data_IF_098835979191
#
_entry.id   IF_098835979191
#
_cell.length_a   1.000
_cell.length_b   1.000
_cell.length_c   1.000
_cell.angle_alpha   90.00
_cell.angle_beta   90.00
_cell.angle_gamma   90.00
#
_symmetry.space_group_name_H-M   'P 1'
#
loop_
_entity.id
_entity.type
_entity.pdbx_description
1 polymer ?
#
# COMPACT_ATOMS: atom_id res chain seq x y z
N UNK A 1 24.05 -32.52 -47.97
CA UNK A 1 23.96 -31.95 -46.26
C UNK A 1 23.10 -31.01 -46.26
N UNK A 2 22.01 -31.19 -45.79
CA UNK A 2 21.17 -30.23 -45.53
C UNK A 2 21.58 -29.59 -44.08
N UNK A 3 21.66 -28.24 -43.98
CA UNK A 3 21.90 -27.62 -42.65
C UNK A 3 20.34 -27.04 -42.14
N UNK A 4 20.28 -27.56 -40.99
CA UNK A 4 19.06 -27.32 -39.85
C UNK A 4 18.94 -26.13 -39.47
N UNK A 5 18.00 -25.38 -39.43
CA UNK A 5 18.58 -24.32 -38.45
C UNK A 5 17.53 -23.74 -37.48
N UNK A 6 18.58 -24.43 -36.04
CA UNK A 6 17.70 -24.26 -35.17
C UNK A 6 17.53 -22.93 -34.88
N UNK A 7 16.05 -22.69 -34.58
CA UNK A 7 15.43 -21.39 -34.14
C UNK A 7 15.81 -21.41 -32.44
N UNK A 8 16.49 -20.69 -32.14
CA UNK A 8 16.63 -19.95 -31.06
C UNK A 8 15.39 -18.83 -30.34
N UNK A 9 14.44 -19.72 -29.93
CA UNK A 9 13.54 -19.29 -29.26
C UNK A 9 14.06 -18.05 -27.91
N UNK A 10 14.31 -16.91 -28.04
CA UNK A 10 15.08 -16.19 -26.89
C UNK A 10 13.38 -15.35 -26.34
N UNK A 11 13.25 -16.36 -25.50
CA UNK A 11 12.43 -15.82 -24.27
C UNK A 11 12.81 -14.46 -23.87
N UNK A 12 12.30 -13.57 -24.65
CA UNK A 12 12.48 -12.08 -24.13
C UNK A 12 11.75 -12.01 -22.14
N UNK A 13 12.48 -12.44 -21.49
CA UNK A 13 11.70 -11.73 -20.30
C UNK A 13 11.83 -10.64 -20.13
N UNK A 14 10.24 -9.84 -20.67
CA UNK A 14 10.39 -8.33 -20.88
C UNK A 14 10.69 -7.35 -19.39
N UNK A 15 12.16 -6.75 -19.39
CA UNK A 15 12.33 -5.94 -18.48
C UNK A 15 11.27 -4.86 -17.83
N UNK A 16 9.75 -5.39 -17.59
CA UNK A 16 8.73 -4.61 -16.88
C UNK A 16 9.62 -3.24 -16.43
N UNK A 17 9.28 -2.19 -16.75
CA UNK A 17 9.82 -0.91 -16.32
C UNK A 17 9.43 -0.72 -14.89
N UNK A 18 10.17 -0.90 -13.43
CA UNK A 18 9.98 -0.89 -12.22
C UNK A 18 9.28 0.53 -12.03
N UNK A 19 8.15 0.99 -12.09
CA UNK A 19 7.08 1.73 -11.94
C UNK A 19 7.28 1.39 -9.83
N UNK A 20 7.24 2.92 -9.27
CA UNK A 20 6.77 2.46 -8.16
C UNK A 20 5.58 2.30 -7.73
N UNK A 21 5.33 0.56 -7.84
CA UNK A 21 3.57 0.73 -8.05
C UNK A 21 3.05 0.36 -6.25
N UNK A 22 1.69 0.83 -6.63
CA UNK A 22 1.23 0.52 -4.96
C UNK A 22 1.26 -0.69 -4.59
N UNK A 23 1.06 -0.81 -3.35
CA UNK A 23 1.46 -1.86 -2.58
C UNK A 23 -0.15 -2.07 -1.65
N UNK A 24 -0.87 -3.37 -1.69
CA UNK A 24 -2.17 -3.33 -1.05
C UNK A 24 -2.16 -5.06 -0.27
N UNK A 25 -2.87 -4.86 0.82
CA UNK A 25 -3.97 -6.00 1.44
C UNK A 25 -5.00 -6.15 0.50
N UNK A 26 -5.61 -7.20 -0.09
CA UNK A 26 -6.98 -7.16 -1.12
C UNK A 26 -7.63 -8.53 -0.10
N UNK A 27 -8.11 -8.23 0.75
CA UNK A 27 -9.25 -9.26 1.48
C UNK A 27 -10.00 -10.05 0.09
N UNK A 28 -10.17 -11.44 0.40
CA UNK A 28 -11.19 -11.77 -0.78
C UNK A 28 -12.90 -11.71 -0.53
N UNK A 29 -12.89 -11.22 0.84
CA UNK A 29 -14.09 -10.80 1.19
C UNK A 29 -14.05 -9.68 2.60
N UNK A 30 -14.23 -9.00 2.47
CA UNK A 30 -14.40 -7.55 3.76
C UNK A 30 -15.16 -7.35 4.48
N UNK A 31 -16.07 -8.61 4.90
CA UNK A 31 -17.46 -8.86 5.43
C UNK A 31 -17.23 -10.82 5.75
N UNK A 32 -16.93 -11.42 6.60
CA UNK A 32 -16.77 -12.59 6.92
C UNK A 32 -17.18 -12.93 8.29
N UNK A 33 -17.74 -13.74 8.17
CA UNK A 33 -18.24 -14.97 9.11
C UNK A 33 -17.71 -14.90 10.64
N UNK A 34 -18.00 -14.77 11.64
CA UNK A 34 -17.63 -15.55 12.64
C UNK A 34 -16.66 -17.14 12.55
N UNK A 35 -15.85 -17.54 13.18
CA UNK A 35 -14.92 -18.96 12.89
C UNK A 35 -14.28 -19.08 11.47
N UNK A 36 -14.59 -18.20 10.73
CA UNK A 36 -14.41 -18.42 8.81
C UNK A 36 -13.01 -17.38 8.64
N UNK A 37 -11.87 -18.47 8.08
CA UNK A 37 -10.70 -17.50 7.50
C UNK A 37 -10.85 -15.98 7.19
N UNK A 38 -9.61 -15.52 8.25
CA UNK A 38 -9.41 -13.65 6.87
C UNK A 38 -8.99 -14.48 5.95
N UNK A 39 -8.95 -14.57 4.33
CA UNK A 39 -8.24 -14.45 3.23
C UNK A 39 -7.52 -13.58 2.60
N UNK A 40 -6.69 -12.66 2.24
CA UNK A 40 -6.22 -12.09 1.53
C UNK A 40 -5.08 -12.14 1.23
N UNK A 41 -5.18 -11.47 -0.17
CA UNK A 41 -3.68 -11.15 -1.05
C UNK A 41 -2.84 -10.00 -0.50
N UNK A 42 -1.27 -10.06 -0.13
CA UNK A 42 -0.26 -9.14 -0.87
C UNK A 42 -0.44 -8.76 -2.05
N UNK A 43 -0.39 -7.44 -2.82
CA UNK A 43 -0.53 -6.83 -3.94
C UNK A 43 0.28 -5.96 -4.82
N UNK A 44 0.89 -6.17 -5.79
CA UNK A 44 1.82 -4.89 -6.16
C UNK A 44 1.23 -5.04 -7.52
N UNK A 45 0.72 -3.66 -7.94
CA UNK A 45 0.24 -3.27 -9.26
C UNK A 45 -0.29 -1.57 -9.34
N UNK A 46 -1.07 -1.73 -10.08
CA UNK A 46 -1.29 0.15 -10.33
C UNK A 46 -3.30 0.31 -10.46
N UNK A 47 -3.78 0.69 -10.50
CA UNK A 47 -5.38 0.93 -10.33
C UNK A 47 -5.93 -0.51 -9.71
N UNK A 48 -5.77 -1.15 -8.56
CA UNK A 48 -6.16 -2.50 -7.93
C UNK A 48 -6.11 -3.43 -8.93
N UNK A 49 -4.83 -3.03 -9.90
CA UNK A 49 -4.65 -4.41 -10.89
C UNK A 49 -3.07 -4.96 -10.46
N UNK A 50 -2.92 -6.14 -10.49
CA UNK A 50 -1.36 -6.15 -9.76
C UNK A 50 -1.37 -8.00 -9.62
N UNK A 51 -0.43 -8.00 -9.69
CA UNK A 51 0.33 -9.60 -9.54
C UNK A 51 0.24 -9.48 -7.86
N UNK A 52 -0.30 -10.95 -7.22
CA UNK A 52 0.21 -11.57 -5.75
C UNK A 52 1.12 -11.56 -5.49
N UNK A 53 1.84 -11.25 -4.31
CA UNK A 53 2.86 -11.95 -3.71
C UNK A 53 2.76 -12.76 -2.61
N UNK A 54 3.58 -13.80 -2.49
CA UNK A 54 3.29 -14.74 -1.88
C UNK A 54 3.90 -14.80 -0.09
N UNK A 55 3.58 -15.32 0.77
CA UNK A 55 4.01 -15.73 2.31
C UNK A 55 5.62 -15.57 1.99
N UNK A 56 6.53 -14.53 2.25
CA UNK A 56 7.56 -14.91 2.28
C UNK A 56 8.22 -14.11 3.59
N UNK A 57 8.66 -14.70 4.68
CA UNK A 57 9.00 -14.08 6.06
C UNK A 57 10.37 -13.09 5.94
N UNK A 58 11.87 -13.31 5.62
CA UNK A 58 12.12 -12.67 5.04
C UNK A 58 12.03 -11.11 4.37
N UNK A 59 10.71 -11.65 3.89
CA UNK A 59 10.32 -10.26 2.86
C UNK A 59 9.68 -8.92 3.68
N UNK A 60 9.20 -9.29 4.69
CA UNK A 60 8.62 -8.64 5.62
C UNK A 60 9.11 -8.07 7.30
N UNK A 61 8.65 -7.16 8.29
CA UNK A 61 9.14 -7.19 9.27
C UNK A 61 8.02 -6.74 10.56
N UNK A 62 6.50 -6.88 9.65
CA UNK A 62 5.37 -7.03 10.55
C UNK A 62 4.33 -7.48 9.44
N UNK A 63 3.71 -8.79 9.70
CA UNK A 63 2.59 -9.38 9.27
C UNK A 63 1.60 -9.75 10.33
N UNK A 64 0.23 -9.05 10.59
CA UNK A 64 -0.39 -9.29 12.05
C UNK A 64 -1.76 -8.77 11.53
N UNK A 65 -2.98 -9.89 12.25
CA UNK A 65 -4.19 -8.98 12.73
C UNK A 65 -4.05 -7.96 13.75
N UNK A 66 -4.72 -7.42 14.25
CA UNK A 66 -5.33 -6.50 15.29
C UNK A 66 -6.99 -6.82 15.27
N UNK A 67 -7.22 -7.13 16.22
CA UNK A 67 -9.06 -6.98 16.68
C UNK A 67 -9.11 -6.83 17.96
N UNK A 68 -9.93 -5.69 18.36
CA UNK A 68 -10.50 -5.90 19.83
C UNK A 68 -8.94 -5.71 20.64
N UNK A 69 -8.31 -4.93 20.16
CA UNK A 69 -6.66 -4.70 20.75
C UNK A 69 -5.44 -5.70 20.99
N UNK A 70 -6.34 -7.10 20.54
CA UNK A 70 -5.48 -8.19 20.58
C UNK A 70 -4.57 -8.32 18.95
N UNK A 71 -3.36 -8.07 19.34
CA UNK A 71 -2.23 -8.49 18.03
C UNK A 71 -2.30 -10.05 17.89
N UNK A 72 -2.74 -10.70 16.62
CA UNK A 72 -2.24 -11.99 15.95
C UNK A 72 -1.32 -11.99 15.02
N UNK A 73 -0.32 -12.73 15.13
CA UNK A 73 0.97 -12.81 14.07
C UNK A 73 0.17 -13.69 12.84
N UNK A 74 0.17 -13.59 11.75
CA UNK A 74 -0.56 -14.18 10.46
C UNK A 74 0.97 -15.28 10.69
N UNK A 75 0.19 -16.35 10.54
CA UNK A 75 1.08 -17.81 10.61
C UNK A 75 0.52 -18.03 8.68
N UNK A 76 2.03 -18.36 8.31
CA UNK A 76 1.88 -19.05 6.93
C UNK A 76 2.90 -19.55 6.53
N UNK A 77 2.70 -20.32 5.54
CA UNK A 77 4.25 -21.44 5.05
C UNK A 77 4.88 -20.83 3.83
N UNK A 78 6.02 -20.57 3.77
CA UNK A 78 6.49 -19.75 2.70
C UNK A 78 6.78 -20.14 1.67
N UNK A 79 6.15 -19.21 0.88
CA UNK A 79 5.03 -19.55 -0.88
C UNK A 79 3.80 -19.64 -0.59
N UNK A 80 2.59 -19.67 0.22
CA UNK A 80 1.69 -19.35 0.54
C UNK A 80 1.19 -18.48 -0.06
N UNK A 81 0.12 -18.59 -1.78
CA UNK A 81 -0.91 -17.16 -2.17
C UNK A 81 -2.06 -17.28 -2.20
N UNK A 82 -2.71 -17.55 -1.27
CA UNK A 82 -2.70 -16.08 -0.75
C UNK A 82 -1.98 -16.02 0.91
N UNK A 83 -1.42 -15.04 1.20
CA UNK A 83 -0.29 -14.74 2.35
C UNK A 83 -0.90 -14.65 3.55
N UNK A 84 -2.30 -14.40 3.23
CA UNK A 84 -3.37 -14.83 4.37
C UNK A 84 -3.91 -15.47 4.68
N UNK A 85 -4.21 -16.74 5.29
CA UNK A 85 -5.11 -17.42 5.69
C UNK A 85 -5.52 -18.20 6.92
N UNK A 86 -6.44 -17.41 7.84
CA UNK A 86 -6.12 -17.93 9.46
C UNK A 86 -7.76 -17.54 9.49
N UNK A 87 -8.04 -18.59 10.36
CA UNK A 87 -9.19 -18.15 11.32
C UNK A 87 -8.75 -16.87 12.84
N UNK A 88 -9.24 -16.16 13.06
CA UNK A 88 -8.50 -15.22 13.67
C UNK A 88 -9.25 -15.61 15.41
N UNK A 89 -10.77 -16.05 15.47
CA UNK A 89 -11.53 -16.41 16.54
C UNK A 89 -12.02 -15.60 17.39
N UNK A 90 -12.09 -14.14 16.53
CA UNK A 90 -12.91 -13.30 17.35
C UNK A 90 -13.78 -12.27 16.42
N UNK A 91 -14.53 -11.49 16.73
CA UNK A 91 -15.54 -10.38 16.16
C UNK A 91 -14.94 -9.29 16.39
N UNK A 92 -15.23 -8.48 15.61
CA UNK A 92 -14.97 -6.95 15.42
C UNK A 92 -14.46 -6.35 14.22
N UNK A 93 -13.96 -4.98 14.32
CA UNK A 93 -13.06 -4.63 13.61
C UNK A 93 -11.89 -5.13 13.58
N UNK A 94 -11.44 -5.76 12.33
CA UNK A 94 -10.09 -6.20 12.29
C UNK A 94 -9.37 -5.23 11.16
N UNK A 95 -8.08 -5.19 11.60
CA UNK A 95 -6.59 -4.49 11.07
C UNK A 95 -5.97 -5.14 10.77
N UNK A 96 -6.00 -5.66 9.54
CA UNK A 96 -4.38 -6.68 8.96
C UNK A 96 -3.21 -5.74 8.62
N UNK A 97 -2.44 -5.66 9.31
CA UNK A 97 -1.10 -5.12 9.41
C UNK A 97 0.19 -5.56 8.23
N UNK A 98 0.72 -5.34 7.67
CA UNK A 98 1.90 -5.39 6.67
C UNK A 98 2.33 -5.12 6.65
N UNK A 99 3.94 -4.78 7.35
CA UNK A 99 5.04 -4.26 7.14
C UNK A 99 6.49 -4.58 6.50
N UNK A 100 6.62 -4.32 4.94
CA UNK A 100 7.70 -4.82 3.89
C UNK A 100 9.43 -4.73 4.70
N UNK A 101 9.84 -5.32 4.25
CA UNK A 101 11.68 -5.39 4.96
C UNK A 101 11.89 -3.80 3.43
N UNK A 102 13.20 -3.15 3.39
CA UNK A 102 13.33 -2.26 2.92
C UNK A 102 14.23 -2.96 1.61
N UNK A 103 13.30 -2.49 0.64
CA UNK A 103 13.99 -2.84 -0.78
C UNK A 103 14.66 -1.51 -1.35
N UNK A 104 15.67 -1.70 -2.37
CA UNK A 104 15.94 -0.92 -3.10
C UNK A 104 15.64 -0.62 -4.37
N UNK A 105 15.18 -0.06 -5.43
CA UNK A 105 15.72 0.49 -6.47
C UNK A 105 16.45 1.13 -7.12
N UNK A 106 16.24 1.20 -8.79
CA UNK A 106 17.21 2.25 -9.05
C UNK A 106 16.35 2.57 -10.81
N UNK A 107 16.02 4.23 -10.98
CA UNK A 107 15.29 4.36 -11.47
C UNK A 107 15.60 3.89 -13.34
N UNK A 108 14.51 4.05 -14.22
CA UNK A 108 15.56 3.63 -15.25
C UNK A 108 16.08 5.01 -15.87
N UNK A 109 15.75 5.74 -15.75
CA UNK A 109 16.00 7.39 -16.13
C UNK A 109 15.48 8.22 -15.58
N UNK A 110 15.88 9.72 -15.50
CA UNK A 110 15.59 11.09 -14.89
C UNK A 110 14.29 11.04 -14.86
N UNK A 111 13.78 10.72 -16.38
CA UNK A 111 12.45 11.33 -16.29
C UNK A 111 10.98 10.13 -15.70
N UNK A 112 11.85 9.23 -15.24
CA UNK A 112 11.35 8.64 -14.69
C UNK A 112 10.79 8.73 -13.21
N UNK A 113 12.04 9.18 -12.33
CA UNK A 113 11.77 9.95 -11.61
C UNK A 113 11.10 10.97 -10.95
N UNK A 114 11.65 12.02 -12.12
CA UNK A 114 10.36 13.66 -12.25
C UNK A 114 9.20 12.97 -12.34
N UNK A 115 8.54 12.05 -13.43
CA UNK A 115 7.04 11.60 -13.33
C UNK A 115 6.42 11.41 -11.96
N UNK A 116 7.05 10.12 -11.23
CA UNK A 116 6.83 9.51 -9.80
C UNK A 116 7.22 10.92 -8.60
N UNK A 117 7.98 12.14 -8.79
CA UNK A 117 7.91 13.06 -7.77
C UNK A 117 6.75 13.65 -8.24
N UNK A 118 6.49 14.36 -9.58
CA UNK A 118 5.12 15.15 -9.99
C UNK A 118 3.57 14.13 -9.35
N UNK A 119 4.01 12.92 -9.80
CA UNK A 119 2.45 11.75 -9.47
C UNK A 119 2.18 12.25 -8.04
N UNK A 120 2.74 11.71 -7.30
CA UNK A 120 2.99 11.71 -5.72
C UNK A 120 3.27 12.94 -4.56
N UNK A 121 3.67 13.80 -5.79
CA UNK A 121 3.67 15.47 -4.97
C UNK A 121 4.61 15.87 -3.87
N UNK A 122 5.82 14.95 -4.28
CA UNK A 122 7.34 15.42 -3.49
C UNK A 122 8.13 15.85 -4.82
N UNK A 123 7.70 16.89 -5.90
CA UNK A 123 8.62 17.54 -6.37
C UNK A 123 9.74 18.45 -5.56
N UNK A 124 9.82 18.95 -4.81
CA UNK A 124 10.86 19.06 -3.86
C UNK A 124 11.85 18.17 -3.70
N UNK A 125 11.68 17.08 -3.94
CA UNK A 125 12.71 15.64 -3.94
C UNK A 125 13.98 15.54 -5.42
N UNK A 126 12.54 16.21 -6.20
CA UNK A 126 13.24 15.95 -7.63
C UNK A 126 14.12 17.68 -7.79
N UNK A 127 13.84 18.54 -6.66
CA UNK A 127 14.70 19.51 -7.19
C UNK A 127 15.56 19.58 -6.17
N UNK A 128 15.81 19.21 -4.82
CA UNK A 128 16.66 18.70 -4.22
C UNK A 128 18.00 17.91 -4.40
N UNK A 129 17.52 16.58 -5.38
CA UNK A 129 18.57 16.05 -6.33
C UNK A 129 19.29 16.76 -7.18
N UNK A 130 19.27 17.86 -7.68
CA UNK A 130 19.72 18.81 -8.51
C UNK A 130 20.58 19.59 -7.36
N UNK A 131 19.87 20.20 -6.33
CA UNK A 131 20.29 20.81 -5.68
C UNK A 131 21.57 20.12 -4.65
N UNK A 132 21.33 19.07 -4.52
CA UNK A 132 22.84 18.55 -4.00
C UNK A 132 24.17 17.98 -4.16
N UNK A 133 23.53 17.96 -5.68
CA UNK A 133 24.59 18.12 -7.18
C UNK A 133 24.80 16.10 -7.32
N UNK A 134 24.00 15.77 -6.88
CA UNK A 134 23.71 14.02 -7.07
C UNK A 134 23.71 13.79 -8.68
N UNK A 135 23.83 12.57 -8.92
CA UNK A 135 24.20 11.95 -10.35
C UNK A 135 23.03 12.54 -10.80
N UNK A 136 22.73 12.94 -12.51
CA UNK A 136 21.54 13.80 -12.68
C UNK A 136 20.97 12.18 -13.53
N UNK A 137 21.53 10.92 -13.95
CA UNK A 137 21.30 10.47 -15.18
C UNK A 137 20.84 8.61 -13.66
N UNK A 138 21.37 8.95 -12.67
CA UNK A 138 21.33 7.78 -11.90
C UNK A 138 20.48 7.92 -10.50
N UNK A 139 19.35 7.91 -10.53
CA UNK A 139 18.99 8.13 -9.68
C UNK A 139 18.66 6.33 -8.29
N UNK A 140 18.78 6.58 -7.20
CA UNK A 140 18.27 5.30 -6.57
C UNK A 140 17.97 5.57 -5.36
N UNK A 141 16.97 4.26 -4.75
CA UNK A 141 15.52 4.98 -3.72
C UNK A 141 15.68 3.61 -2.91
N UNK A 142 15.65 3.94 -1.57
CA UNK A 142 14.91 2.60 -1.01
C UNK A 142 13.29 3.33 -0.26
N UNK A 143 13.11 1.75 -0.29
CA UNK A 143 11.43 1.96 0.02
C UNK A 143 10.63 0.79 1.10
N UNK A 144 10.02 1.16 1.47
CA UNK A 144 8.69 0.53 2.30
C UNK A 144 8.10 0.95 2.62
N UNK A 145 6.73 -0.38 2.65
CA UNK A 145 5.70 0.15 2.43
C UNK A 145 4.88 -0.81 3.71
N UNK A 146 3.59 0.12 4.34
CA UNK A 146 3.40 -0.04 5.35
C UNK A 146 1.57 0.14 4.84
N UNK A 147 1.37 -1.47 5.17
CA UNK A 147 -0.38 -1.40 4.57
C UNK A 147 -1.07 -1.72 5.42
N UNK A 148 -2.06 -1.18 5.58
CA UNK A 148 -3.20 -1.85 6.93
C UNK A 148 -4.80 -2.16 5.66
N UNK A 149 -5.66 -3.13 6.34
CA UNK A 149 -6.94 -3.33 5.56
C UNK A 149 -7.66 -3.34 6.90
N UNK A 150 -8.97 -2.63 6.25
CA UNK A 150 -9.86 -3.31 7.70
C UNK A 150 -10.97 -4.47 6.72
N UNK A 151 -11.31 -5.61 7.99
CA UNK A 151 -12.09 -6.34 7.54
C UNK A 151 -13.32 -6.19 8.41
N UNK A 152 -14.88 -6.32 8.27
CA UNK A 152 -15.55 -7.03 9.67
C UNK A 152 -15.48 -8.32 9.31
N UNK A 153 -14.88 -8.78 10.83
CA UNK A 153 -15.60 -9.88 11.41
C UNK A 153 -16.69 -9.98 12.23
N UNK A 154 -17.89 -10.53 12.39
CA UNK A 154 -19.00 -10.96 12.56
C UNK A 154 -19.86 -9.04 12.04
N UNK A 155 -20.21 -9.02 13.12
CA UNK A 155 -20.73 -7.76 13.17
C UNK A 155 -20.11 -6.54 12.61
N UNK A 156 -18.61 -6.90 12.76
CA UNK A 156 -17.14 -5.74 12.24
C UNK A 156 -17.43 -4.74 13.57
N UNK A 157 -18.21 -4.25 14.72
CA UNK A 157 -18.38 -3.47 15.29
C UNK A 157 -16.60 -3.02 16.06
N UNK A 158 -16.25 -1.90 15.91
CA UNK A 158 -14.97 -0.99 16.77
C UNK A 158 -14.36 -0.08 15.98
N UNK A 159 -13.28 0.38 15.79
CA UNK A 159 -12.68 1.39 15.11
C UNK A 159 -11.01 0.92 14.62
N UNK A 160 -10.62 1.66 13.98
CA UNK A 160 -9.32 1.80 12.98
C UNK A 160 -8.34 2.34 14.21
N UNK A 161 -7.25 2.73 14.39
CA UNK A 161 -6.07 2.96 15.06
C UNK A 161 -5.20 3.20 14.97
N UNK A 162 -3.97 3.84 15.30
CA UNK A 162 -2.65 4.17 14.83
C UNK A 162 -2.26 2.97 15.63
N UNK A 163 -1.39 1.84 14.83
CA UNK A 163 -0.85 0.99 15.00
C UNK A 163 0.31 0.63 15.22
N UNK A 164 1.74 2.25 14.97
CA UNK A 164 2.45 2.67 15.27
C UNK A 164 3.57 2.46 13.71
N UNK A 165 3.02 2.73 12.75
CA UNK A 165 3.54 2.59 11.57
C UNK A 165 4.18 3.75 11.75
N UNK A 166 5.30 3.83 10.90
CA UNK A 166 6.31 5.08 10.26
C UNK A 166 5.46 6.14 9.83
N UNK A 167 5.02 5.54 8.50
CA UNK A 167 3.94 6.23 7.90
C UNK A 167 2.76 5.53 7.85
N UNK A 168 1.03 6.35 8.25
CA UNK A 168 -0.20 5.61 8.61
C UNK A 168 -1.28 6.56 7.82
N UNK A 169 -2.20 5.73 7.48
CA UNK A 169 -3.49 6.18 6.84
C UNK A 169 -4.53 5.50 8.41
N UNK A 170 -4.92 6.38 8.92
CA UNK A 170 -6.16 5.67 9.83
C UNK A 170 -7.08 6.17 9.46
N UNK A 171 -8.44 5.52 9.73
CA UNK A 171 -9.67 5.69 9.05
C UNK A 171 -9.78 6.16 10.58
N UNK A 172 -10.75 7.05 10.85
CA UNK A 172 -11.52 8.00 11.84
C UNK A 172 -13.04 7.18 12.13
N UNK A 173 -13.22 6.42 10.62
CA UNK A 173 -14.60 5.72 11.07
C UNK A 173 -14.82 4.53 10.60
N UNK A 174 -16.25 3.66 11.25
CA UNK A 174 -15.48 2.76 10.62
C UNK A 174 -16.47 2.35 9.31
N UNK A 175 -15.85 1.91 8.55
CA UNK A 175 -16.89 1.57 7.01
C UNK A 175 -17.69 0.65 6.98
N UNK A 176 -18.42 -0.46 8.29
CA UNK A 176 -18.95 -1.30 8.26
C UNK A 176 -20.22 -0.75 9.44
N UNK A 177 -20.10 0.25 9.83
CA UNK A 177 -20.71 0.31 11.10
C UNK A 177 -21.52 1.89 11.01
N UNK A 178 -21.15 2.92 10.61
CA UNK A 178 -20.96 3.85 10.97
C UNK A 178 -21.49 4.88 9.67
N UNK A 179 -22.19 5.90 9.93
CA UNK A 179 -23.24 6.59 8.69
C UNK A 179 -21.84 7.33 8.13
N UNK A 180 -21.97 7.08 6.90
CA UNK A 180 -20.74 7.28 5.84
C UNK A 180 -21.30 8.88 4.88
N UNK A 181 -22.41 8.65 5.20
CA UNK A 181 -23.64 10.55 4.46
C UNK A 181 -22.71 11.45 4.01
N UNK A 182 -21.81 12.08 4.99
CA UNK A 182 -21.19 13.03 4.72
C UNK A 182 -19.31 12.53 4.67
N UNK A 183 -19.26 11.39 3.97
CA UNK A 183 -17.71 10.91 3.72
C UNK A 183 -17.10 10.02 4.59
N UNK A 184 -15.92 9.71 4.38
CA UNK A 184 -15.18 8.48 5.30
C UNK A 184 -14.11 9.54 5.54
N UNK A 185 -14.23 10.10 6.70
CA UNK A 185 -12.58 10.72 7.75
C UNK A 185 -11.49 9.70 7.60
N UNK A 186 -10.66 10.39 7.51
CA UNK A 186 -8.71 9.99 7.46
C UNK A 186 -7.71 10.57 8.09
N UNK A 187 -7.38 10.36 8.54
CA UNK A 187 -5.49 10.61 8.87
C UNK A 187 -4.74 9.95 8.53
N UNK A 188 -3.80 11.02 7.85
CA UNK A 188 -1.98 10.21 7.90
C UNK A 188 -1.50 11.24 8.73
N UNK A 189 -0.79 10.15 9.35
CA UNK A 189 0.40 10.08 9.85
C UNK A 189 1.94 9.89 9.67
N UNK A 190 3.20 11.10 10.21
CA UNK A 190 4.32 10.48 9.49
C UNK A 190 5.06 10.47 11.45
N UNK A 191 5.49 9.45 11.54
CA UNK A 191 6.10 8.78 13.12
C UNK A 191 5.26 9.18 14.18
N UNK A 192 3.95 8.98 13.88
CA UNK A 192 2.62 9.30 14.98
C UNK A 192 2.52 10.77 14.90
N UNK A 193 3.21 11.35 14.16
CA UNK A 193 2.32 12.94 14.25
C UNK A 193 1.65 13.17 13.21
N UNK A 194 0.77 14.17 12.91
CA UNK A 194 -0.09 14.77 11.90
C UNK A 194 0.61 14.88 10.97
N UNK A 195 0.78 14.45 9.48
CA UNK A 195 1.16 15.11 8.16
C UNK A 195 -0.11 16.09 7.63
N UNK A 196 0.22 16.96 7.94
CA UNK A 196 0.00 18.19 6.88
C UNK A 196 0.06 18.52 5.29
N UNK A 197 -0.93 18.58 4.58
CA UNK A 197 -0.58 19.21 2.86
C UNK A 197 -0.42 17.85 2.39
N UNK A 198 -0.45 16.56 2.97
CA UNK A 198 -0.30 15.58 2.33
C UNK A 198 -1.36 15.29 1.17
N UNK A 199 -1.15 14.49 -0.07
CA UNK A 199 -1.50 14.16 -1.18
C UNK A 199 -1.81 12.67 -0.62
N UNK A 200 -3.16 12.37 -0.30
CA UNK A 200 -3.92 10.98 -0.39
C UNK A 200 -4.61 10.75 -1.91
N UNK A 201 -4.03 9.46 -2.26
CA UNK A 201 -4.57 9.28 -3.90
C UNK A 201 -5.32 8.12 -3.49
N UNK A 202 -6.85 8.08 -3.66
CA UNK A 202 -7.64 7.18 -3.42
C UNK A 202 -8.18 6.53 -4.62
N UNK A 203 -8.25 5.17 -4.51
CA UNK A 203 -8.80 4.23 -5.85
C UNK A 203 -10.11 3.80 -5.36
N UNK A 204 -11.16 4.17 -6.21
CA UNK A 204 -11.94 3.82 -5.85
C UNK A 204 -12.80 2.71 -6.79
N UNK A 205 -13.34 1.52 -6.77
CA UNK A 205 -13.71 -0.06 -7.09
C UNK A 205 -14.75 0.23 -6.96
N UNK A 206 -15.71 -0.13 -8.20
CA UNK A 206 -17.23 -0.06 -8.39
C UNK A 206 -17.20 -1.91 -8.22
N UNK A 207 -18.21 -2.61 -8.45
CA UNK A 207 -18.85 -4.02 -8.24
C UNK A 207 -18.39 -4.62 -9.49
N UNK A 208 -18.06 -3.77 -10.87
CA UNK A 208 -18.40 -4.35 -12.18
C UNK A 208 -17.00 -4.29 -12.41
N UNK A 209 -15.81 -3.53 -11.41
CA UNK A 209 -13.92 -3.33 -11.74
C UNK A 209 -14.20 -2.48 -12.11
N UNK A 210 -14.68 -1.62 -12.51
CA UNK A 210 -13.84 0.07 -13.06
C UNK A 210 -13.45 0.11 -11.47
N UNK A 211 -12.53 1.25 -11.98
CA UNK A 211 -11.37 1.68 -11.39
C UNK A 211 -11.53 3.76 -11.36
N UNK A 212 -11.71 4.11 -10.54
CA UNK A 212 -11.79 5.70 -10.72
C UNK A 212 -10.77 6.22 -9.55
N UNK A 213 -9.48 7.39 -10.09
CA UNK A 213 -8.79 7.59 -9.20
C UNK A 213 -8.83 8.99 -9.02
N UNK A 214 -9.15 9.68 -7.25
CA UNK A 214 -9.24 11.14 -6.85
C UNK A 214 -7.89 11.13 -6.02
N UNK A 215 -7.76 12.69 -6.25
CA UNK A 215 -6.66 12.86 -5.59
C UNK A 215 -7.13 13.70 -3.77
N UNK A 216 -6.82 13.46 -2.97
CA UNK A 216 -7.49 14.63 -1.68
C UNK A 216 -5.97 14.94 -1.11
N UNK A 217 -6.13 15.93 -0.55
CA UNK A 217 -5.61 16.54 0.82
C UNK A 217 -5.86 16.76 2.00
N UNK A 218 -4.75 16.71 2.54
CA UNK A 218 -4.48 16.67 3.88
C UNK A 218 -4.96 17.99 4.87
N UNK A 219 -6.24 18.29 5.76
CA UNK A 219 -5.17 19.38 6.65
C UNK A 219 -4.15 19.70 7.34
N UNK A 220 -4.12 20.79 8.21
CA UNK A 220 -2.84 20.63 9.10
C UNK A 220 -2.54 20.03 10.49
N UNK A 221 -3.68 19.22 10.65
CA UNK A 221 -4.00 17.95 11.70
C UNK A 221 -4.36 16.64 10.98
N UNK A 222 -3.60 16.80 9.45
CA UNK A 222 -2.89 15.77 9.06
C UNK A 222 -4.71 14.73 8.36
N UNK A 223 -5.56 15.79 8.46
CA UNK A 223 -6.91 15.28 8.14
C UNK A 223 -7.70 15.39 6.76
N UNK A 224 -8.48 14.60 6.22
CA UNK A 224 -9.12 14.71 4.94
C UNK A 224 -10.37 13.92 5.21
N UNK A 225 -12.00 14.17 4.16
CA UNK A 225 -12.78 13.47 4.37
C UNK A 225 -12.79 12.94 2.74
N UNK A 226 -13.10 11.43 2.66
CA UNK A 226 -12.75 10.71 1.52
C UNK A 226 -14.52 10.62 0.56
N UNK A 227 -14.60 11.03 -0.50
CA UNK A 227 -16.17 10.37 -0.99
C UNK A 227 -16.10 8.40 -0.98
N UNK A 228 -16.69 8.00 -0.67
CA UNK A 228 -17.74 6.56 -0.54
C UNK A 228 -18.98 6.77 -1.10
N UNK A 229 -18.49 5.51 -1.44
CA UNK A 229 -20.06 5.08 -2.40
C UNK A 229 -20.00 3.31 -1.82
N UNK A 230 -21.69 3.19 -1.06
CA UNK A 230 -22.14 2.03 -0.97
C UNK A 230 -21.97 0.64 -2.27
N UNK A 231 -21.29 -0.24 -1.47
CA UNK A 231 -21.03 -1.41 -2.22
C UNK A 231 -19.56 -1.66 -3.00
N UNK A 232 -18.84 -0.49 -3.09
CA UNK A 232 -17.47 -0.43 -3.68
C UNK A 232 -16.33 -0.58 -2.33
N UNK A 233 -15.23 -0.55 -3.19
CA UNK A 233 -13.59 -1.21 -2.48
C UNK A 233 -13.16 -0.05 -2.34
N UNK A 234 -12.20 -0.04 -1.64
CA UNK A 234 -11.21 1.43 -1.99
C UNK A 234 -10.12 1.16 -1.49
N UNK A 235 -9.13 1.63 -1.99
CA UNK A 235 -7.51 1.74 -1.66
C UNK A 235 -7.29 3.14 -1.61
N UNK A 236 -6.11 3.33 -0.26
CA UNK A 236 -6.01 4.66 -0.01
C UNK A 236 -4.71 4.84 0.29
N UNK A 237 -3.91 5.99 -0.68
CA UNK A 237 -2.17 5.57 -0.85
C UNK A 237 -1.94 6.87 -0.82
N UNK A 238 -0.68 7.02 0.25
CA UNK A 238 -0.10 8.62 0.60
C UNK A 238 1.70 8.12 0.46
N UNK A 239 2.35 8.75 0.00
CA UNK A 239 3.91 8.68 -0.12
C UNK A 239 4.60 9.79 0.89
N UNK A 240 5.23 9.61 1.46
CA UNK A 240 6.79 10.29 2.48
C UNK A 240 7.92 10.02 1.49
N UNK A 241 8.59 10.84 1.22
CA UNK A 241 9.81 11.11 0.61
C UNK A 241 10.76 11.45 1.87
N UNK A 242 11.90 11.07 2.17
CA UNK A 242 12.68 11.44 2.87
C UNK A 242 14.20 11.50 2.13
N UNK A 243 15.06 12.21 2.62
CA UNK A 243 16.87 12.21 2.41
C UNK A 243 17.34 11.20 3.37
N UNK A 244 18.51 10.88 2.54
CA UNK A 244 19.18 9.41 2.98
C UNK A 244 20.44 10.46 2.69
N UNK A 245 21.49 10.48 3.64
CA UNK A 245 23.01 10.24 3.46
C UNK A 245 23.59 9.53 2.16
N UNK A 246 24.27 10.24 0.85
CA UNK A 246 24.70 8.85 0.21
C UNK A 246 26.06 8.33 0.91
N UNK A 247 25.47 6.78 0.47
CA UNK A 247 26.62 6.42 0.88
C UNK A 247 27.66 5.07 -0.01
N UNK A 248 28.81 5.84 -0.51
CA UNK A 248 29.07 5.43 -1.92
C UNK A 248 28.11 5.38 -3.40
N UNK A 249 27.34 4.45 -3.90
CA UNK A 249 26.45 4.02 -4.78
C UNK A 249 25.17 3.74 -4.16
N UNK A 250 25.38 3.50 -3.05
CA UNK A 250 23.47 3.65 -2.25
C UNK A 250 22.79 4.47 -2.97
N UNK A 251 21.66 4.64 -2.30
CA UNK A 251 19.98 4.91 -2.39
C UNK A 251 20.08 6.37 -1.87
N UNK A 252 20.28 7.60 -2.73
CA UNK A 252 19.90 8.90 -1.97
C UNK A 252 18.44 9.75 -1.39
N UNK A 253 17.66 8.43 -1.65
CA UNK A 253 16.04 8.80 -1.34
C UNK A 253 15.91 7.52 -0.65
N UNK A 254 14.70 7.87 0.33
CA UNK A 254 13.87 6.84 0.83
C UNK A 254 12.56 7.09 1.29
N UNK A 255 11.52 6.61 -0.07
CA UNK A 255 10.22 6.51 0.22
C UNK A 255 9.62 5.51 1.22
N UNK A 256 8.61 6.31 1.98
CA UNK A 256 7.43 5.38 2.77
C UNK A 256 6.02 5.43 2.16
N UNK A 257 5.58 4.42 1.76
CA UNK A 257 4.21 4.04 1.42
C UNK A 257 3.47 3.58 2.32
N UNK A 258 2.17 4.50 2.60
CA UNK A 258 1.20 4.09 3.85
C UNK A 258 0.18 3.82 2.52
N UNK A 259 -0.54 2.26 3.35
CA UNK A 259 -1.94 2.27 2.58
C UNK A 259 -2.94 1.72 2.99
N UNK A 260 -3.94 1.88 3.08
CA UNK A 260 -4.92 1.26 3.25
C UNK A 260 -6.16 0.82 2.61
N UNK A 261 -6.73 0.31 2.90
CA UNK A 261 -8.04 -1.13 1.81
C UNK A 261 -9.21 -1.16 2.83
N UNK A 262 -10.33 -0.92 2.39
CA UNK A 262 -11.72 -1.33 2.67
C UNK A 262 -12.98 -1.68 2.06
N UNK A 263 -13.59 -2.04 1.91
CA UNK A 263 -14.95 -1.42 1.58
C UNK A 263 -16.14 -1.17 2.00
N UNK A 264 -16.98 -0.04 1.52
CA UNK A 264 -18.20 0.28 2.14
C UNK A 264 -19.50 -0.81 1.51
N UNK A 265 -19.96 -1.30 2.62
CA UNK A 265 -21.33 -2.41 2.26
C UNK A 265 -22.38 -2.01 1.79
N UNK A 266 -23.40 -2.71 0.92
CA UNK A 266 -24.64 -2.17 0.38
C UNK A 266 -25.50 -1.70 1.44
#
# INVERSE_FOLDING_TARGET
>A
MRLGWVALVLYAMGLQPVRAHEFWIEPEAYVVAPDTPVVARLKVGDRLKGASSAYVPPNFRRFDVIVAGEVIPVQGRPGDMPALNMVVGREGLATVVHVTRDYTLTYKDRATFERFCDHKDIGWACAAHDGRGLDHDIVREQYTRFAKSLVALGEGRGSDAEVGLETEIVAEANPYTDDLSDGFPIRVLYEGAPRGDAQVEVFDKSPDGTVDVRLYRTDAEGRTVVDVTPGHAYLLDAVTMLELPVQGDGPAWSSRWASLTFAVPQ
#
